data_IF_275955822179
#
_entry.id   IF_275955822179
#
_cell.length_a   1.000
_cell.length_b   1.000
_cell.length_c   1.000
_cell.angle_alpha   90.00
_cell.angle_beta   90.00
_cell.angle_gamma   90.00
#
_symmetry.space_group_name_H-M   'P 1'
#
loop_
_entity.id
_entity.type
_entity.pdbx_description
1 polymer ?
#
# COMPACT_ATOMS: atom_id res chain seq x y z
N UNK A 1 14.67 10.33 -13.15
CA UNK A 1 15.02 10.63 -11.82
C UNK A 1 15.20 9.78 -10.27
N UNK A 2 16.14 10.09 -10.21
CA UNK A 2 16.29 8.96 -9.01
C UNK A 2 15.22 9.19 -7.57
N UNK A 3 14.57 8.20 -7.29
CA UNK A 3 13.30 8.58 -6.35
C UNK A 3 13.69 8.87 -4.96
N UNK A 4 15.30 8.90 -4.86
CA UNK A 4 16.03 9.01 -3.71
C UNK A 4 16.93 9.38 -3.83
N UNK A 5 17.73 10.42 -3.74
CA UNK A 5 19.16 11.26 -4.42
C UNK A 5 20.06 11.18 -2.78
N UNK A 6 21.40 10.79 -3.31
CA UNK A 6 22.53 11.56 -2.23
C UNK A 6 22.39 12.83 -1.72
N UNK A 7 22.01 13.63 -2.41
CA UNK A 7 21.72 15.19 -1.95
C UNK A 7 21.25 15.31 -0.97
N UNK A 8 19.51 14.13 -0.84
CA UNK A 8 18.43 14.29 0.32
C UNK A 8 19.17 13.79 1.26
N UNK A 9 19.73 12.68 1.38
CA UNK A 9 20.29 11.98 2.64
C UNK A 9 21.29 12.82 3.14
N UNK A 10 21.97 13.36 2.58
CA UNK A 10 23.03 14.35 3.24
C UNK A 10 22.45 15.95 3.60
N UNK A 11 21.24 16.18 3.03
CA UNK A 11 20.59 16.95 4.15
C UNK A 11 19.98 16.58 4.97
N UNK A 12 19.44 15.23 5.37
CA UNK A 12 18.65 14.86 6.44
C UNK A 12 19.83 14.41 7.62
N UNK A 13 20.91 14.24 7.52
CA UNK A 13 22.41 13.50 8.42
C UNK A 13 23.53 14.42 7.85
N UNK A 14 24.06 15.14 8.79
CA UNK A 14 25.67 15.27 8.40
C UNK A 14 26.59 14.01 8.33
N UNK A 15 26.24 12.82 8.66
CA UNK A 15 27.10 11.87 8.64
C UNK A 15 27.33 11.27 6.90
N UNK A 16 26.35 11.79 6.33
CA UNK A 16 26.54 11.72 4.89
C UNK A 16 27.45 12.47 4.14
N UNK A 17 28.08 13.71 4.81
CA UNK A 17 28.45 14.80 3.97
C UNK A 17 30.09 14.43 3.81
N UNK A 18 30.44 15.03 2.99
CA UNK A 18 31.68 14.96 2.23
C UNK A 18 32.10 13.64 1.49
N UNK A 19 33.57 13.63 1.61
CA UNK A 19 34.05 12.02 0.59
C UNK A 19 34.07 11.18 1.47
N UNK A 20 33.99 10.75 2.53
CA UNK A 20 33.90 10.26 3.42
C UNK A 20 32.30 8.93 3.75
N UNK A 21 31.31 10.72 3.89
CA UNK A 21 30.39 9.83 4.13
C UNK A 21 29.16 10.06 2.65
N UNK A 22 29.84 10.53 2.12
CA UNK A 22 28.90 10.07 0.65
C UNK A 22 29.54 8.47 0.19
N UNK A 23 30.87 8.23 0.55
CA UNK A 23 30.84 6.78 0.18
C UNK A 23 30.33 5.94 1.00
N UNK A 24 29.78 6.03 1.99
CA UNK A 24 29.49 5.13 3.19
C UNK A 24 27.56 5.21 2.96
N UNK A 25 27.41 6.74 2.11
CA UNK A 25 26.04 6.58 2.01
C UNK A 25 25.71 5.41 0.82
N UNK A 26 26.51 5.70 -0.21
CA UNK A 26 26.72 5.00 -1.51
C UNK A 26 26.62 2.98 -1.38
N UNK A 27 27.23 3.03 -0.71
CA UNK A 27 27.45 1.48 -0.20
C UNK A 27 26.52 0.99 0.73
N UNK A 28 25.43 1.83 1.52
CA UNK A 28 24.20 1.83 2.15
C UNK A 28 23.06 1.65 1.12
N UNK A 29 23.01 2.41 0.14
CA UNK A 29 22.17 2.52 -0.76
C UNK A 29 22.38 1.21 -1.29
N UNK A 30 23.12 1.09 -1.85
CA UNK A 30 23.22 -0.49 -2.19
C UNK A 30 23.42 -1.80 -1.44
N UNK A 31 23.56 -1.90 -0.13
CA UNK A 31 23.42 -2.27 0.64
C UNK A 31 21.87 -2.67 1.25
N UNK A 32 21.34 -1.72 0.81
CA UNK A 32 19.75 -1.36 1.30
C UNK A 32 19.00 -1.81 -0.27
N UNK A 33 19.45 -1.68 -1.28
CA UNK A 33 18.86 -2.09 -2.60
C UNK A 33 17.92 -0.75 -3.26
N UNK A 34 18.42 -0.07 -2.22
CA UNK A 34 18.00 1.90 -2.75
C UNK A 34 18.35 2.03 -4.17
N UNK A 35 19.55 1.87 -4.95
CA UNK A 35 20.34 1.99 -6.05
C UNK A 35 19.52 1.12 -7.11
N UNK A 36 18.92 -0.02 -6.55
CA UNK A 36 18.00 -0.57 -7.67
C UNK A 36 16.29 -0.55 -7.86
N UNK A 37 16.16 0.04 -7.15
CA UNK A 37 14.93 0.95 -6.81
C UNK A 37 14.49 2.20 -7.48
N UNK A 38 15.97 2.72 -7.66
CA UNK A 38 16.31 4.21 -8.38
C UNK A 38 16.44 3.57 -9.53
N UNK A 39 16.80 2.85 -10.35
CA UNK A 39 17.22 1.97 -11.48
C UNK A 39 15.73 1.37 -12.35
N UNK A 40 15.22 1.15 -11.19
CA UNK A 40 13.61 0.54 -11.47
C UNK A 40 13.27 1.57 -12.01
N UNK A 41 12.92 2.28 -11.43
CA UNK A 41 12.00 3.53 -11.34
C UNK A 41 12.18 4.58 -13.02
N UNK A 42 13.80 4.61 -13.02
CA UNK A 42 14.42 4.99 -14.32
C UNK A 42 14.70 4.70 -15.65
N UNK A 43 14.33 3.35 -15.26
CA UNK A 43 13.82 2.39 -16.52
C UNK A 43 12.20 2.50 -17.13
N UNK A 44 11.76 2.29 -16.15
CA UNK A 44 10.58 2.71 -16.47
C UNK A 44 9.75 4.02 -16.36
N UNK A 45 10.36 5.72 -15.86
CA UNK A 45 10.14 6.28 -15.43
C UNK A 45 9.12 7.27 -17.24
N UNK A 46 9.01 6.65 -18.49
CA UNK A 46 8.04 6.96 -19.33
C UNK A 46 7.16 6.73 -19.50
N UNK A 47 6.73 5.83 -18.59
CA UNK A 47 5.58 5.54 -18.74
C UNK A 47 4.49 5.70 -17.33
N UNK A 48 3.82 5.96 -17.39
CA UNK A 48 2.74 6.72 -16.00
C UNK A 48 1.41 5.63 -15.76
N UNK A 49 0.97 6.05 -14.87
CA UNK A 49 -0.67 5.26 -14.26
C UNK A 49 -0.10 3.65 -14.15
N UNK A 50 -1.47 3.05 -14.41
CA UNK A 50 -1.55 1.27 -14.40
C UNK A 50 -0.41 1.21 -14.98
N UNK A 51 -0.07 1.32 -16.51
CA UNK A 51 1.10 1.13 -17.15
C UNK A 51 2.14 1.03 -16.65
N UNK A 52 2.70 2.08 -16.19
CA UNK A 52 3.75 1.85 -15.24
C UNK A 52 3.69 1.18 -13.98
N UNK A 53 2.98 0.43 -13.04
CA UNK A 53 2.46 -0.42 -12.54
C UNK A 53 2.99 -1.88 -13.00
N UNK A 54 2.20 -2.31 -13.88
CA UNK A 54 1.87 -3.31 -14.36
C UNK A 54 3.95 -3.30 -15.27
N UNK A 55 4.29 -2.85 -15.86
CA UNK A 55 5.84 -2.04 -16.38
C UNK A 55 7.27 -2.42 -15.19
N UNK A 56 6.71 -1.99 -14.04
CA UNK A 56 7.83 -1.94 -12.83
C UNK A 56 7.24 -3.56 -12.46
N UNK A 57 6.03 -4.25 -12.41
CA UNK A 57 5.50 -5.66 -11.75
C UNK A 57 6.42 -7.01 -12.75
N UNK A 58 6.60 -6.38 -14.00
CA UNK A 58 6.82 -7.09 -14.92
C UNK A 58 8.61 -7.28 -14.91
N UNK A 59 9.30 -5.97 -15.06
CA UNK A 59 10.29 -5.64 -15.05
C UNK A 59 11.19 -6.57 -13.44
N UNK A 60 10.50 -6.36 -12.33
CA UNK A 60 11.07 -7.15 -10.88
C UNK A 60 10.93 -8.87 -11.50
N UNK A 61 10.64 -9.24 -12.12
CA UNK A 61 9.75 -10.55 -12.46
C UNK A 61 8.56 -10.91 -11.31
N UNK A 62 7.65 -10.26 -11.20
CA UNK A 62 6.46 -10.65 -10.29
C UNK A 62 5.42 -10.83 -11.15
N UNK A 63 4.59 -11.89 -10.92
CA UNK A 63 3.73 -12.45 -11.58
C UNK A 63 2.63 -12.59 -10.09
N UNK A 64 1.62 -12.41 -10.46
CA UNK A 64 0.28 -12.57 -10.06
C UNK A 64 -0.74 -13.04 -10.22
N UNK A 65 -1.97 -13.84 -9.44
CA UNK A 65 -2.85 -14.64 -9.99
C UNK A 65 -3.89 -13.93 -8.75
N UNK A 66 -4.98 -13.60 -10.10
CA UNK A 66 -6.40 -13.67 -9.40
C UNK A 66 -7.65 -14.21 -8.82
N UNK A 67 -7.52 -14.66 -7.96
CA UNK A 67 -8.70 -15.91 -7.28
C UNK A 67 -10.14 -14.80 -7.14
N UNK A 68 -11.05 -15.68 -8.25
CA UNK A 68 -12.64 -14.89 -8.27
C UNK A 68 -12.09 -13.78 -9.07
N UNK A 69 -11.39 -13.71 -10.22
CA UNK A 69 -11.39 -12.61 -11.01
C UNK A 69 -13.19 -11.97 -11.67
N UNK A 70 -13.68 -13.19 -11.42
CA UNK A 70 -15.43 -12.76 -12.25
C UNK A 70 -15.45 -11.76 -11.39
N UNK A 71 -15.18 -11.54 -10.37
CA UNK A 71 -15.99 -9.90 -9.23
C UNK A 71 -15.57 -8.86 -10.43
N UNK A 72 -14.52 -9.10 -10.67
CA UNK A 72 -13.75 -7.21 -11.62
C UNK A 72 -15.08 -7.59 -12.93
N UNK A 73 -15.44 -8.39 -13.32
CA UNK A 73 -16.22 -8.17 -14.33
C UNK A 73 -17.41 -7.34 -13.90
N UNK A 74 -18.20 -6.99 -12.60
CA UNK A 74 -18.92 -6.24 -12.21
C UNK A 74 -18.78 -5.05 -11.26
N UNK A 75 -17.91 -4.65 -11.32
CA UNK A 75 -17.46 -3.41 -10.59
C UNK A 75 -18.36 -2.63 -11.03
N UNK A 76 -18.89 -1.55 -9.69
CA UNK A 76 -19.95 -0.98 -10.02
C UNK A 76 -19.37 0.60 -11.00
N UNK A 77 -19.76 1.04 -11.68
CA UNK A 77 -19.80 1.96 -13.14
C UNK A 77 -19.68 3.00 -11.72
N UNK A 78 -20.29 3.75 -10.60
CA UNK A 78 -20.17 4.58 -10.21
C UNK A 78 -19.04 4.25 -8.66
N UNK A 79 -19.14 4.85 -7.61
CA UNK A 79 -17.90 4.79 -6.37
C UNK A 79 -18.37 3.84 -6.10
N UNK A 80 -16.42 3.31 -5.61
CA UNK A 80 -16.62 2.53 -4.64
C UNK A 80 -15.15 2.29 -4.41
N UNK A 81 -15.14 1.39 -3.00
CA UNK A 81 -13.21 1.57 -2.03
C UNK A 81 -13.20 -0.11 -2.19
N UNK A 82 -11.67 -0.14 -2.26
CA UNK A 82 -11.40 -1.46 -1.88
C UNK A 82 -10.62 -1.27 -0.36
N UNK A 83 -10.42 -2.56 0.03
CA UNK A 83 -9.93 -2.83 1.32
C UNK A 83 -9.07 -3.97 0.88
N UNK A 84 -7.83 -3.65 1.89
CA UNK A 84 -6.92 -4.64 1.77
C UNK A 84 -6.02 -4.96 2.93
N UNK A 85 -5.54 -5.93 3.11
CA UNK A 85 -4.63 -6.20 3.78
C UNK A 85 -3.02 -5.93 3.12
N UNK A 86 -2.17 -5.66 4.07
CA UNK A 86 -0.67 -5.07 3.59
C UNK A 86 0.63 -5.38 4.03
N UNK A 87 0.69 -7.13 3.26
CA UNK A 87 1.34 -8.15 3.43
C UNK A 87 2.98 -7.07 2.78
N UNK A 88 2.88 -6.74 2.29
CA UNK A 88 4.15 -6.55 1.23
C UNK A 88 4.93 -5.03 1.48
N UNK A 89 3.92 -4.18 1.52
CA UNK A 89 4.02 -2.43 2.34
C UNK A 89 4.36 -1.73 1.33
N UNK A 90 4.46 -1.88 0.18
CA UNK A 90 4.32 -1.28 -1.54
C UNK A 90 4.07 -2.31 -2.70
N UNK A 91 4.18 -3.06 -2.97
CA UNK A 91 3.97 -3.76 -4.51
C UNK A 91 2.38 -4.05 -4.53
N UNK A 92 1.58 -4.30 -2.50
CA UNK A 92 0.79 -4.51 -2.64
C UNK A 92 -0.08 -3.67 -3.48
N UNK A 93 -0.07 -2.11 -3.30
CA UNK A 93 -0.42 -0.76 -3.14
C UNK A 93 -0.05 -0.81 -5.20
N UNK A 94 1.22 -0.90 -5.58
CA UNK A 94 1.16 -1.19 -6.68
C UNK A 94 0.70 -2.31 -7.86
N UNK A 95 0.15 -3.56 -7.24
CA UNK A 95 -0.79 -4.40 -7.82
C UNK A 95 -1.96 -3.76 -7.97
N UNK A 96 -2.43 -3.23 -6.56
CA UNK A 96 -4.15 -2.38 -6.69
C UNK A 96 -4.37 -1.20 -7.99
N UNK A 97 -3.22 -0.99 -8.29
CA UNK A 97 -3.49 0.24 -9.12
C UNK A 97 -3.57 -0.38 -10.73
N UNK A 98 -2.43 -1.44 -10.72
CA UNK A 98 -2.17 -2.56 -12.01
C UNK A 98 -3.67 -3.08 -12.58
N UNK A 99 -4.04 -3.75 -11.72
CA UNK A 99 -5.26 -4.63 -11.68
C UNK A 99 -6.94 -3.89 -11.86
N UNK A 100 -7.07 -2.57 -10.90
CA UNK A 100 -8.17 -1.71 -10.81
C UNK A 100 -8.31 -0.64 -11.83
N UNK A 101 -6.71 0.16 -11.65
CA UNK A 101 -6.32 1.55 -12.48
C UNK A 101 -6.95 1.08 -14.20
N UNK A 102 -6.20 -0.08 -14.82
CA UNK A 102 -6.92 -0.43 -15.92
C UNK A 102 -8.46 -0.69 -16.17
N UNK A 103 -9.26 -1.19 -15.02
CA UNK A 103 -10.55 -1.25 -15.54
C UNK A 103 -11.24 0.47 -15.14
N UNK A 104 -10.22 0.95 -14.23
CA UNK A 104 -11.18 2.17 -13.87
C UNK A 104 -10.19 3.08 -13.93
N UNK A 105 -9.95 4.25 -14.72
CA UNK A 105 -8.62 5.01 -15.14
C UNK A 105 -8.92 6.03 -13.70
N UNK A 106 -10.09 6.09 -13.12
CA UNK A 106 -10.05 7.26 -11.93
C UNK A 106 -9.80 6.47 -11.01
N UNK A 107 -9.20 5.03 -10.79
CA UNK A 107 -8.88 4.32 -9.27
C UNK A 107 -7.21 5.34 -8.62
N UNK A 108 -7.63 5.22 -7.91
CA UNK A 108 -6.65 6.13 -6.61
C UNK A 108 -6.38 5.05 -5.36
N UNK A 109 -4.97 4.97 -5.12
CA UNK A 109 -4.79 4.23 -3.59
C UNK A 109 -4.45 5.07 -2.90
N UNK A 110 -4.85 5.56 -1.34
CA UNK A 110 -4.19 6.42 -0.66
C UNK A 110 -3.06 5.82 0.18
N UNK A 111 -1.91 6.31 0.40
CA UNK A 111 -0.70 6.15 0.18
C UNK A 111 -0.25 7.33 1.27
N UNK A 112 1.43 6.14 1.77
CA UNK A 112 2.17 7.09 2.39
C UNK A 112 2.47 8.41 1.75
N UNK A 113 2.69 10.03 2.03
CA UNK A 113 3.61 10.79 1.83
C UNK A 113 4.77 10.22 1.10
N UNK A 114 5.52 9.87 1.58
CA UNK A 114 7.01 9.31 0.98
C UNK A 114 6.54 8.25 -0.69
N UNK A 115 5.53 7.72 -0.68
CA UNK A 115 5.27 7.01 -1.70
C UNK A 115 4.63 8.12 -2.94
N UNK A 116 3.83 9.07 -2.47
CA UNK A 116 3.29 10.38 -3.51
C UNK A 116 4.39 11.02 -4.12
N UNK A 117 5.76 10.74 -3.95
CA UNK A 117 7.05 11.14 -4.68
C UNK A 117 6.45 10.44 -5.96
N UNK A 118 6.46 9.30 -6.20
CA UNK A 118 6.51 8.55 -7.37
C UNK A 118 5.73 9.49 -8.35
N UNK A 119 6.27 10.32 -9.18
CA UNK A 119 5.73 11.04 -9.83
C UNK A 119 4.94 10.65 -11.18
N UNK A 120 5.23 9.19 -11.73
CA UNK A 120 4.68 8.34 -12.52
C UNK A 120 3.34 8.15 -12.02
N UNK A 121 3.12 7.60 -10.77
CA UNK A 121 1.73 7.20 -10.50
C UNK A 121 1.05 8.32 -9.58
N UNK A 122 1.26 9.75 -9.75
CA UNK A 122 0.96 10.82 -8.81
C UNK A 122 -0.50 11.48 -9.33
N UNK A 123 -1.12 10.80 -10.25
CA UNK A 123 -2.50 10.86 -10.13
C UNK A 123 -3.41 9.44 -9.82
N UNK A 124 -2.73 8.39 -9.37
CA UNK A 124 -3.51 6.94 -8.95
C UNK A 124 -2.80 7.07 -7.51
N UNK A 125 -2.47 8.60 -6.64
CA UNK A 125 -2.09 8.36 -5.27
C UNK A 125 -2.73 9.52 -4.42
N UNK A 126 -3.93 9.15 -3.29
CA UNK A 126 -3.65 10.02 -2.49
C UNK A 126 -2.58 9.66 -1.31
N UNK A 127 -2.06 11.14 -0.93
CA UNK A 127 -0.93 11.30 0.31
C UNK A 127 -1.60 11.54 1.12
N UNK A 128 -1.44 10.62 2.60
CA UNK A 128 -1.59 11.13 3.95
C UNK A 128 -0.01 10.57 4.28
N UNK A 129 0.04 11.24 5.57
CA UNK A 129 0.71 11.10 6.48
C UNK A 129 0.28 10.31 7.68
N UNK A 130 0.86 8.65 7.80
CA UNK A 130 0.17 7.66 9.08
C UNK A 130 0.59 8.45 10.67
N UNK A 131 -0.96 8.44 11.02
CA UNK A 131 -0.77 8.32 12.45
C UNK A 131 0.03 7.57 13.03
N UNK A 132 1.44 7.46 13.35
CA UNK A 132 2.08 6.28 14.07
C UNK A 132 1.40 5.84 15.52
N UNK A 133 1.64 4.99 15.95
CA UNK A 133 1.36 4.56 17.64
C UNK A 133 1.38 6.00 18.56
N UNK A 134 2.14 6.48 18.51
CA UNK A 134 2.66 7.69 19.54
C UNK A 134 1.61 9.04 19.56
N UNK A 135 0.85 9.36 17.86
CA UNK A 135 0.19 10.07 17.85
C UNK A 135 -1.41 10.73 17.62
N UNK A 136 -1.53 11.11 18.51
CA UNK A 136 -2.89 11.52 19.25
C UNK A 136 -3.71 12.29 18.50
N UNK A 137 -2.84 13.29 17.68
CA UNK A 137 -3.71 13.90 16.68
C UNK A 137 -3.33 14.08 15.19
N UNK A 138 -4.65 14.77 14.38
CA UNK A 138 -4.23 14.07 12.97
C UNK A 138 -2.77 14.78 12.53
N UNK A 139 -2.54 15.07 11.49
CA UNK A 139 -1.54 16.00 11.03
C UNK A 139 -2.23 17.04 9.63
N UNK A 140 -1.82 17.80 9.66
CA UNK A 140 -2.44 18.89 8.37
C UNK A 140 -2.73 18.15 7.25
N UNK A 141 -1.54 17.44 6.64
CA UNK A 141 -1.32 16.25 5.33
C UNK A 141 -2.20 15.71 5.77
N UNK A 142 -2.69 14.69 6.51
CA UNK A 142 -3.63 13.43 6.95
C UNK A 142 -5.23 13.98 6.46
N UNK A 143 -5.40 15.21 7.29
CA UNK A 143 -6.75 16.36 7.43
C UNK A 143 -6.91 16.28 5.25
N UNK A 144 -6.25 16.84 4.79
CA UNK A 144 -6.07 17.51 3.24
C UNK A 144 -6.45 15.69 2.52
N UNK A 145 -5.69 14.72 2.94
CA UNK A 145 -5.46 13.52 2.48
C UNK A 145 -6.89 12.53 2.63
N UNK A 146 -7.65 13.05 3.88
CA UNK A 146 -8.45 12.39 3.83
C UNK A 146 -10.38 13.65 3.39
N UNK A 147 -9.48 14.28 3.06
CA UNK A 147 -10.43 15.61 2.47
C UNK A 147 -10.77 15.19 0.88
N UNK A 148 -9.46 14.81 0.02
CA UNK A 148 -9.28 14.72 -1.17
C UNK A 148 -9.57 13.45 -1.47
N UNK A 149 -9.51 12.36 -0.45
CA UNK A 149 -10.29 10.87 -0.82
C UNK A 149 -11.89 11.26 -0.85
N UNK A 150 -12.68 11.83 0.34
CA UNK A 150 -13.63 12.12 -0.16
C UNK A 150 -14.32 12.44 -1.48
N UNK A 151 -13.22 13.80 -1.48
CA UNK A 151 -14.04 14.59 -2.72
C UNK A 151 -14.22 14.08 -3.83
N UNK A 152 -12.86 12.87 -4.21
CA UNK A 152 -12.53 11.85 -5.27
C UNK A 152 -14.36 10.91 -5.17
N UNK A 153 -14.23 10.15 -3.76
CA UNK A 153 -15.59 9.69 -4.00
C UNK A 153 -16.28 9.98 -4.37
N UNK A 154 -16.96 11.70 -3.92
CA UNK A 154 -18.24 11.90 -4.09
C UNK A 154 -18.73 12.64 -5.65
N UNK A 155 -17.08 12.30 -6.15
CA UNK A 155 -16.98 12.65 -7.88
C UNK A 155 -16.99 11.75 -8.35
N UNK A 156 -17.57 10.11 -7.67
CA UNK A 156 -17.55 9.41 -8.34
C UNK A 156 -16.50 7.85 -8.66
N UNK A 157 -15.26 8.62 -8.10
CA UNK A 157 -14.00 7.74 -8.35
C UNK A 157 -13.65 6.56 -7.45
N UNK A 158 -13.00 6.19 -7.76
CA UNK A 158 -12.78 4.62 -7.17
C UNK A 158 -11.49 4.84 -6.15
N UNK A 159 -11.27 4.23 -5.04
CA UNK A 159 -10.33 4.34 -3.81
C UNK A 159 -9.92 3.17 -3.21
N UNK A 160 -8.73 2.92 -3.27
CA UNK A 160 -7.90 2.04 -2.14
C UNK A 160 -7.89 1.82 -0.97
N UNK A 161 -8.02 1.23 -0.36
CA UNK A 161 -7.37 1.26 1.39
C UNK A 161 -6.81 0.25 1.83
N UNK A 162 -5.89 0.97 2.88
CA UNK A 162 -5.22 -0.42 3.26
C UNK A 162 -5.65 0.08 5.24
N UNK A 163 -6.58 -0.80 5.84
CA UNK A 163 -7.03 -0.30 7.19
C UNK A 163 -6.04 -0.41 8.17
N UNK A 164 -5.39 -1.25 8.22
CA UNK A 164 -4.39 -1.28 9.21
C UNK A 164 -2.98 0.09 9.20
N UNK A 165 -3.12 0.52 7.81
CA UNK A 165 -2.04 1.89 7.88
C UNK A 165 -0.97 1.65 8.40
N UNK A 166 -0.62 0.56 7.74
CA UNK A 166 1.33 -0.17 8.11
C UNK A 166 1.19 -1.36 7.60
N UNK A 167 2.19 -2.03 7.57
CA UNK A 167 2.87 -3.71 6.84
C UNK A 167 2.16 -4.53 8.05
N UNK A 168 1.75 -5.72 7.49
CA UNK A 168 1.48 -6.53 8.17
C UNK A 168 2.74 -6.82 9.31
N UNK A 169 2.52 -7.31 10.51
CA UNK A 169 3.64 -7.71 11.65
C UNK A 169 3.88 -8.69 12.16
N UNK A 170 4.43 -9.89 12.15
CA UNK A 170 4.38 -11.19 13.21
C UNK A 170 4.08 -10.98 14.70
N UNK A 171 2.91 -11.45 14.75
CA UNK A 171 2.53 -11.75 16.17
C UNK A 171 2.85 -12.89 16.61
N UNK A 172 3.36 -12.25 17.88
CA UNK A 172 4.63 -13.51 18.80
C UNK A 172 3.40 -14.16 19.63
N UNK A 173 2.22 -13.12 19.92
CA UNK A 173 0.95 -14.12 20.89
C UNK A 173 0.39 -15.25 19.91
N UNK A 174 0.36 -15.02 18.37
CA UNK A 174 -1.13 -15.91 17.68
C UNK A 174 0.40 -16.83 16.58
N UNK A 175 1.52 -16.64 17.16
CA UNK A 175 2.55 -17.18 15.90
C UNK A 175 2.57 -16.74 14.37
N UNK A 176 1.74 -16.22 13.54
CA UNK A 176 1.36 -15.55 12.52
C UNK A 176 1.79 -14.48 12.36
N UNK A 177 1.41 -14.11 10.99
CA UNK A 177 1.90 -12.98 10.74
C UNK A 177 0.51 -12.15 9.73
N UNK A 178 0.25 -11.30 10.39
CA UNK A 178 -1.03 -10.80 10.24
C UNK A 178 -1.37 -8.91 10.63
N UNK A 179 -1.96 -8.26 9.69
CA UNK A 179 -2.70 -7.11 9.74
C UNK A 179 -2.63 -6.72 11.34
N UNK A 180 -1.57 -5.35 11.22
CA UNK A 180 -1.93 -4.90 12.56
C UNK A 180 -3.47 -4.33 12.91
N UNK A 181 -4.17 -4.34 14.17
CA UNK A 181 -5.64 -3.64 13.79
C UNK A 181 -5.64 -2.18 13.35
N UNK A 182 -6.84 -2.80 12.54
CA UNK A 182 -7.88 -1.69 11.64
C UNK A 182 -7.86 -0.03 12.07
N UNK A 183 -7.29 0.46 11.82
CA UNK A 183 -7.54 1.86 12.40
C UNK A 183 -8.69 2.52 12.54
N UNK A 184 -9.43 2.71 13.64
CA UNK A 184 -10.66 3.26 13.93
C UNK A 184 -11.43 4.29 13.07
N UNK A 185 -10.06 5.83 12.58
CA UNK A 185 -10.13 6.77 12.01
C UNK A 185 -10.51 6.20 10.57
N UNK A 186 -9.84 5.23 9.98
CA UNK A 186 -10.02 4.52 8.72
C UNK A 186 -11.40 4.01 8.52
N UNK A 187 -11.78 3.01 9.12
CA UNK A 187 -13.39 2.57 9.54
C UNK A 187 -14.59 3.59 9.80
N UNK A 188 -13.99 4.47 10.21
CA UNK A 188 -15.08 5.88 10.00
C UNK A 188 -14.93 6.31 8.92
N UNK A 189 -14.02 6.78 8.32
CA UNK A 189 -13.88 6.81 6.94
C UNK A 189 -14.36 6.32 6.16
N UNK A 190 -14.51 5.00 5.61
CA UNK A 190 -15.42 3.99 5.01
C UNK A 190 -16.69 4.06 5.49
N UNK A 191 -16.87 4.36 6.55
CA UNK A 191 -18.17 4.02 6.94
C UNK A 191 -18.75 5.47 6.41
N UNK A 192 -18.24 6.56 6.43
CA UNK A 192 -18.46 7.71 5.77
C UNK A 192 -19.06 7.93 4.23
N UNK A 193 -18.23 7.28 3.78
CA UNK A 193 -18.24 7.09 2.48
C UNK A 193 -19.57 6.54 1.81
N UNK A 194 -19.77 5.54 2.54
CA UNK A 194 -21.17 4.42 2.12
C UNK A 194 -21.47 4.49 0.66
N UNK A 195 -20.40 3.76 0.09
CA UNK A 195 -20.11 3.03 -1.26
C UNK A 195 -19.84 1.70 -1.35
N UNK A 196 -19.84 0.72 -2.10
CA UNK A 196 -19.93 -0.59 -2.31
C UNK A 196 -18.45 -0.44 -2.09
N UNK A 197 -18.03 -1.91 -1.15
CA UNK A 197 -16.54 -2.42 -0.72
C UNK A 197 -17.02 -3.23 -1.19
N UNK A 198 -15.14 -3.87 -1.67
CA UNK A 198 -14.63 -4.53 -2.41
C UNK A 198 -13.05 -5.16 -1.60
N UNK A 199 -13.40 -6.21 -0.68
CA UNK A 199 -12.46 -6.97 -0.07
C UNK A 199 -11.29 -7.59 -1.39
N UNK A 200 -9.99 -7.35 -0.93
CA UNK A 200 -8.62 -7.70 -1.63
C UNK A 200 -8.03 -8.35 -0.67
N UNK A 201 -7.30 -9.73 -0.53
CA UNK A 201 -6.89 -10.11 -0.02
C UNK A 201 -5.40 -10.87 -0.78
N UNK A 202 -4.30 -10.36 -0.29
CA UNK A 202 -3.18 -10.76 -0.60
C UNK A 202 -2.98 -11.90 -0.10
N UNK A 203 -2.42 -13.19 -0.30
CA UNK A 203 -2.54 -14.48 0.23
C UNK A 203 -1.02 -14.04 0.54
N UNK A 204 0.12 -13.63 -0.27
CA UNK A 204 1.42 -14.10 0.25
C UNK A 204 1.88 -13.03 0.32
N UNK A 205 2.83 -13.17 1.16
CA UNK A 205 3.82 -11.87 2.07
C UNK A 205 5.23 -11.91 1.62
N UNK A 206 5.78 -10.91 2.50
CA UNK A 206 7.41 -10.52 2.76
C UNK A 206 8.38 -12.01 3.25
N UNK A 207 9.48 -11.64 3.01
CA UNK A 207 10.16 -13.08 3.64
C UNK A 207 10.28 -13.62 5.23
N UNK A 208 10.16 -14.67 5.76
CA UNK A 208 10.54 -14.61 7.08
C UNK A 208 11.40 -13.56 7.46
N UNK A 209 12.51 -13.34 6.93
CA UNK A 209 13.90 -12.88 7.85
C UNK A 209 13.31 -11.18 7.63
N UNK A 210 12.60 -10.42 6.71
CA UNK A 210 11.97 -9.55 7.04
C UNK A 210 11.21 -9.03 8.43
N UNK A 211 10.47 -10.28 8.21
CA UNK A 211 9.62 -9.93 9.72
C UNK A 211 10.37 -10.35 10.93
N UNK A 212 11.15 -11.28 11.01
CA UNK A 212 11.37 -11.70 12.16
C UNK A 212 13.03 -9.87 12.42
N UNK A 213 13.21 -9.44 11.50
CA UNK A 213 13.70 -7.91 11.54
C UNK A 213 12.66 -7.30 12.43
N UNK A 214 11.48 -7.20 12.27
CA UNK A 214 10.68 -6.73 13.16
C UNK A 214 10.58 -6.57 14.51
N UNK A 215 11.29 -7.58 15.53
CA UNK A 215 11.73 -8.37 16.29
C UNK A 215 12.52 -7.03 16.95
N UNK A 216 13.34 -6.55 16.50
CA UNK A 216 14.45 -5.53 16.87
C UNK A 216 13.97 -4.34 16.53
N UNK A 217 12.74 -4.14 15.71
CA UNK A 217 12.14 -2.59 15.87
C UNK A 217 11.48 -2.29 14.57
N UNK A 218 10.50 -1.67 13.94
CA UNK A 218 9.88 -1.36 13.50
C UNK A 218 10.54 -0.46 12.57
N UNK A 219 11.50 -0.12 12.54
CA UNK A 219 12.56 1.08 11.53
C UNK A 219 13.61 0.31 10.96
N UNK A 220 14.20 -1.11 11.62
CA UNK A 220 15.19 -1.93 11.16
C UNK A 220 14.35 -2.59 10.26
N UNK A 221 13.08 -2.64 10.51
CA UNK A 221 12.46 -3.95 9.15
C UNK A 221 11.88 -2.78 8.08
N UNK A 222 11.65 -2.13 7.95
CA UNK A 222 11.41 -0.97 7.16
C UNK A 222 12.95 -0.88 6.16
N UNK A 223 13.76 -0.90 6.68
CA UNK A 223 15.32 -0.60 5.79
C UNK A 223 15.07 -1.58 4.97
N UNK A 224 14.96 -2.75 5.11
CA UNK A 224 14.33 -4.18 4.18
C UNK A 224 13.70 -3.81 3.25
N UNK A 225 12.72 -2.95 3.53
CA UNK A 225 11.55 -3.04 2.06
C UNK A 225 12.06 -3.05 0.49
N UNK A 226 13.05 -1.82 0.19
CA UNK A 226 13.69 -1.95 -0.86
C UNK A 226 14.10 -3.64 -1.54
N UNK A 227 14.88 -4.03 -0.48
CA UNK A 227 15.59 -5.14 -1.17
C UNK A 227 14.02 -6.15 -1.11
N UNK A 228 12.80 -6.49 -0.37
CA UNK A 228 11.95 -6.93 -0.28
C UNK A 228 11.16 -6.90 -1.77
N UNK A 229 11.36 -5.86 -2.68
CA UNK A 229 10.80 -5.61 -4.06
C UNK A 229 11.46 -6.79 -4.58
N UNK A 230 12.70 -6.87 -4.78
CA UNK A 230 13.47 -7.96 -5.43
C UNK A 230 13.47 -9.45 -5.11
N UNK A 231 12.80 -9.40 -4.22
CA UNK A 231 12.72 -10.82 -3.47
C UNK A 231 11.21 -11.60 -4.01
N UNK A 232 10.68 -11.13 -4.78
CA UNK A 232 9.64 -11.76 -5.05
C UNK A 232 9.87 -12.03 -6.31
N UNK A 233 10.73 -12.25 -7.54
CA UNK A 233 11.16 -12.73 -8.86
C UNK A 233 10.98 -13.90 -8.89
N UNK A 234 10.54 -13.85 -9.61
CA UNK A 234 9.79 -15.77 -9.95
C UNK A 234 9.04 -16.56 -9.04
N UNK A 235 8.40 -15.39 -8.37
CA UNK A 235 7.34 -16.36 -7.14
C UNK A 235 5.57 -15.48 -7.52
N UNK A 236 4.67 -16.51 -7.89
CA UNK A 236 3.93 -16.27 -7.97
C UNK A 236 2.98 -15.67 -7.12
N UNK A 237 2.43 -14.58 -6.92
CA UNK A 237 1.34 -13.98 -5.49
C UNK A 237 0.28 -14.38 -5.79
N UNK A 238 -0.73 -14.11 -4.93
CA UNK A 238 -1.73 -15.03 -5.12
C UNK A 238 -3.07 -13.80 -4.25
N UNK A 239 -3.75 -13.32 -5.20
CA UNK A 239 -4.77 -12.25 -4.98
C UNK A 239 -5.84 -13.11 -4.95
N UNK A 240 -6.94 -12.61 -3.59
CA UNK A 240 -8.49 -12.98 -4.00
C UNK A 240 -8.97 -12.05 -4.07
N UNK A 241 -10.41 -11.74 -4.72
CA UNK A 241 -11.52 -10.40 -4.52
C UNK A 241 -12.42 -11.30 -3.76
N UNK A 242 -12.74 -10.96 -2.94
CA UNK A 242 -14.33 -10.92 -2.54
C UNK A 242 -15.45 -10.16 -2.79
N UNK A 243 -16.38 -10.98 -2.36
CA UNK A 243 -17.61 -10.25 -3.17
C UNK A 243 -17.76 -9.09 -2.54
N UNK A 244 -18.71 -8.60 -3.30
CA UNK A 244 -18.88 -6.82 -3.59
C UNK A 244 -20.14 -6.65 -1.66
N UNK A 245 -19.63 -5.51 -1.06
CA UNK A 245 -20.32 -5.58 0.13
C UNK A 245 -20.98 -4.19 -0.38
N UNK A 246 -22.33 -4.24 -0.66
CA UNK A 246 -23.69 -3.25 -0.64
C UNK A 246 -23.54 -2.33 0.30
N UNK A 247 -23.79 -0.90 0.03
CA UNK A 247 -24.18 -0.16 1.30
C UNK A 247 -25.06 -0.38 2.14
N UNK A 248 -26.15 -1.29 1.79
CA UNK A 248 -27.13 -1.89 2.54
C UNK A 248 -27.00 -2.71 3.52
N UNK A 249 -25.55 -3.48 2.97
CA UNK A 249 -25.14 -4.23 3.90
C UNK A 249 -24.43 -3.96 5.21
N UNK A 250 -23.91 -2.70 5.16
CA UNK A 250 -23.18 -1.56 5.55
C UNK A 250 -24.08 -0.82 6.68
N UNK A 251 -25.54 -0.55 6.30
CA UNK A 251 -26.33 0.56 7.02
C UNK A 251 -27.03 0.44 8.84
N UNK A 252 -26.64 -1.07 8.71
CA UNK A 252 -27.00 -2.07 9.92
C UNK A 252 -26.37 -1.84 11.35
N UNK A 253 -25.00 -1.33 10.71
CA UNK A 253 -24.15 -1.33 11.92
C UNK A 253 -23.73 0.14 12.40
N UNK A 254 -24.62 0.03 14.08
CA UNK A 254 -24.11 1.42 14.17
C UNK A 254 -22.41 1.79 15.28
N UNK A 255 -22.39 0.88 15.59
CA UNK A 255 -21.08 0.34 16.31
C UNK A 255 -19.87 0.32 15.14
N UNK A 256 -18.82 1.21 15.17
CA UNK A 256 -17.54 0.96 14.65
C UNK A 256 -16.90 -0.22 14.96
N UNK A 257 -17.00 -0.74 16.49
CA UNK A 257 -15.86 -1.75 16.01
C UNK A 257 -16.54 -3.12 15.45
N UNK A 258 -18.00 -3.30 15.83
CA UNK A 258 -18.85 -4.37 15.04
C UNK A 258 -18.48 -4.31 13.45
N UNK A 259 -18.97 -2.73 13.01
CA UNK A 259 -18.49 -2.46 11.52
C UNK A 259 -17.12 -3.11 11.35
N UNK A 260 -16.28 -2.75 11.80
CA UNK A 260 -15.00 -3.04 11.35
C UNK A 260 -14.64 -4.42 11.62
N UNK A 261 -15.21 -5.38 12.33
CA UNK A 261 -15.07 -6.90 12.52
C UNK A 261 -16.07 -7.16 11.64
N UNK A 262 -17.27 -6.60 11.12
CA UNK A 262 -17.79 -7.32 9.82
C UNK A 262 -16.82 -6.95 8.76
N UNK A 263 -17.08 -6.18 8.41
CA UNK A 263 -15.27 -5.64 7.21
C UNK A 263 -14.06 -6.87 7.43
N UNK A 264 -13.59 -7.38 8.87
CA UNK A 264 -12.96 -7.92 8.83
C UNK A 264 -13.05 -9.34 8.40
N UNK A 265 -14.50 -10.03 8.79
CA UNK A 265 -14.72 -11.46 8.52
C UNK A 265 -15.49 -11.66 7.01
N UNK A 266 -15.44 -10.23 6.10
CA UNK A 266 -15.95 -10.19 4.97
C UNK A 266 -14.08 -10.48 4.00
N UNK A 267 -13.11 -10.42 4.49
CA UNK A 267 -11.91 -10.49 3.64
C UNK A 267 -11.90 -11.97 3.37
N UNK A 268 -11.87 -12.34 1.93
CA UNK A 268 -11.61 -13.48 1.45
C UNK A 268 -10.25 -14.68 2.03
N UNK A 269 -10.83 -15.55 2.39
CA UNK A 269 -9.22 -16.38 2.94
C UNK A 269 -9.33 -17.38 1.39
N UNK A 270 -8.29 -18.11 2.31
CA UNK A 270 -7.63 -18.80 0.70
C UNK A 270 -9.13 -19.90 0.52
N UNK A 271 -9.79 -20.16 -0.72
CA UNK A 271 -10.90 -21.28 -0.97
C UNK A 271 -10.06 -22.47 -0.79
#
# INVERSE_FOLDING_TARGET
MPLLTLNELEKKSPLFRGKWGNAFCNWLMKRLSIDRVNDLYDRNSSIKGPDFAGAVLSDIGVKYEILNREVLNHLPDGPFITISNHPYGHIDGVMLVDIFGHLRPDFKVMVNKFLGRIETMRDNFISVTPTGEKRTAPTKDSIQGVKDAMAHIRCGGALGLFPSGAVSDLSLKDGCIRDREWQEPVIRLIKKMNVPIIPVHFLDRNSNFYYTLGLLGWKVRLLRLPAEVFNKKGKRTRIVIGEIILPEQQAGFTDIRQFRDFLRNKMPSEI
#
